data_IF_647819914122
#
_entry.id   IF_647819914122
#
_cell.length_a   1.000
_cell.length_b   1.000
_cell.length_c   1.000
_cell.angle_alpha   90.00
_cell.angle_beta   90.00
_cell.angle_gamma   90.00
#
_symmetry.space_group_name_H-M   'P 1'
#
loop_
_entity.id
_entity.type
_entity.pdbx_description
1 polymer ?
#
# COMPACT_ATOMS: atom_id res chain seq x y z
N UNK A 1 0.82 10.47 3.15
CA UNK A 1 1.43 9.82 3.24
C UNK A 1 1.86 8.49 1.84
N UNK A 2 3.01 8.07 1.98
CA UNK A 2 3.58 7.40 1.12
C UNK A 2 4.15 6.00 1.79
N UNK A 3 3.80 4.50 0.83
CA UNK A 3 4.49 3.69 1.22
C UNK A 3 6.00 3.09 1.05
N UNK A 4 6.29 3.14 1.67
CA UNK A 4 8.18 2.77 1.93
C UNK A 4 8.62 1.79 1.33
N UNK A 5 10.05 1.71 0.81
CA UNK A 5 10.35 0.32 -0.06
C UNK A 5 10.40 -0.70 1.56
N UNK A 6 9.92 -1.26 1.99
CA UNK A 6 9.86 -2.04 2.78
C UNK A 6 8.76 -3.28 2.47
N UNK A 7 8.93 -4.02 2.72
CA UNK A 7 7.66 -5.15 2.72
C UNK A 7 6.72 -5.04 4.25
N UNK A 8 5.52 -5.74 3.53
CA UNK A 8 4.27 -5.34 4.47
C UNK A 8 4.72 -6.67 5.33
N UNK A 9 4.55 -6.63 6.73
CA UNK A 9 4.72 -7.85 7.70
C UNK A 9 3.01 -7.64 8.62
N UNK A 10 2.80 -9.05 8.36
CA UNK A 10 1.60 -9.85 8.78
C UNK A 10 1.83 -10.25 10.58
N UNK A 11 1.56 -9.75 11.18
CA UNK A 11 1.11 -9.82 12.85
C UNK A 11 -0.01 -11.16 13.05
N UNK A 12 0.53 -12.39 13.24
CA UNK A 12 -0.20 -13.13 14.11
C UNK A 12 -1.19 -12.84 15.20
N UNK A 13 -0.83 -12.38 16.01
CA UNK A 13 -1.12 -12.40 17.28
C UNK A 13 -2.52 -11.19 17.00
N UNK A 14 -2.09 -10.06 16.77
CA UNK A 14 -2.65 -8.75 16.14
C UNK A 14 -3.81 -9.57 15.27
N UNK A 15 -3.94 -10.15 14.48
CA UNK A 15 -4.31 -11.05 13.26
C UNK A 15 -4.94 -9.73 11.98
N UNK A 16 -3.45 -8.84 11.96
CA UNK A 16 -3.26 -7.82 11.13
C UNK A 16 -2.23 -7.46 10.19
N UNK A 17 -1.88 -6.29 9.12
CA UNK A 17 -0.72 -6.45 8.59
C UNK A 17 -0.42 -5.45 8.38
N UNK A 18 0.43 -4.61 8.59
CA UNK A 18 1.88 -3.65 8.58
C UNK A 18 2.20 -3.11 7.34
N UNK A 19 2.09 -1.86 7.01
CA UNK A 19 2.87 -1.37 5.84
C UNK A 19 3.67 -0.26 6.27
N UNK A 20 4.85 -0.26 6.26
CA UNK A 20 5.78 1.06 6.40
C UNK A 20 5.52 1.84 5.37
N UNK A 21 5.06 3.31 6.02
CA UNK A 21 4.78 4.70 5.60
C UNK A 21 5.46 5.36 6.01
N UNK A 22 5.94 6.80 5.14
CA UNK A 22 6.15 8.04 5.72
C UNK A 22 4.98 8.58 5.89
N UNK A 23 4.45 9.07 6.83
CA UNK A 23 3.08 10.42 6.99
C UNK A 23 3.80 11.92 6.46
N UNK A 24 3.22 12.38 6.03
CA UNK A 24 3.83 13.62 5.11
C UNK A 24 2.63 14.52 6.12
N UNK A 25 2.80 15.77 6.79
CA UNK A 25 2.54 16.67 7.58
C UNK A 25 2.42 18.28 6.93
N UNK A 26 1.41 19.04 6.97
CA UNK A 26 1.19 20.36 6.43
C UNK A 26 2.55 21.36 6.72
N UNK A 27 3.16 21.23 7.70
CA UNK A 27 4.48 21.84 7.69
C UNK A 27 5.59 21.30 7.08
N UNK A 28 5.55 20.45 6.39
CA UNK A 28 6.13 20.01 5.35
C UNK A 28 7.40 19.11 6.06
N UNK A 29 6.95 19.14 7.29
CA UNK A 29 7.63 17.63 7.76
C UNK A 29 7.12 16.37 7.44
N UNK A 30 8.11 15.33 7.67
CA UNK A 30 7.76 14.15 7.84
C UNK A 30 8.12 13.05 8.57
N UNK A 31 7.01 11.78 8.97
CA UNK A 31 7.53 10.73 9.85
C UNK A 31 7.05 9.61 9.79
N UNK A 32 8.40 8.58 9.88
CA UNK A 32 8.29 7.13 9.52
C UNK A 32 7.01 6.69 10.35
N UNK A 33 6.06 5.70 9.87
CA UNK A 33 4.76 5.03 10.74
C UNK A 33 4.29 3.83 9.73
N UNK A 34 3.44 3.33 10.52
CA UNK A 34 3.31 2.04 9.89
C UNK A 34 1.58 2.27 9.73
N UNK A 35 0.71 1.67 8.16
CA UNK A 35 -0.41 1.46 8.14
C UNK A 35 -0.93 -0.09 8.94
N UNK A 36 -1.91 -0.21 9.14
CA UNK A 36 -2.33 -1.19 10.58
C UNK A 36 -3.10 -1.09 9.02
N UNK A 37 -3.46 -2.54 8.55
CA UNK A 37 -4.85 -3.01 7.74
C UNK A 37 -5.24 -4.37 9.02
N UNK A 38 -6.37 -4.76 8.65
CA UNK A 38 -7.42 -5.65 8.98
C UNK A 38 -6.92 -6.95 7.69
N UNK A 39 -7.61 -7.65 7.99
CA UNK A 39 -7.56 -9.07 6.59
C UNK A 39 -8.24 -8.58 5.53
N UNK A 40 -10.02 -8.10 5.85
CA UNK A 40 -10.67 -7.50 4.57
C UNK A 40 -10.20 -6.29 3.82
N UNK A 41 -9.38 -5.73 4.64
CA UNK A 41 -9.00 -3.95 4.31
C UNK A 41 -7.88 -4.98 2.98
N UNK A 42 -7.05 -6.56 3.31
CA UNK A 42 -5.67 -6.58 3.00
C UNK A 42 -6.53 -7.07 1.69
N UNK A 43 -7.39 -7.74 1.51
CA UNK A 43 -8.21 -8.61 0.76
C UNK A 43 -9.08 -7.74 -0.64
N UNK A 44 -9.52 -6.45 0.20
CA UNK A 44 -9.94 -5.86 -1.00
C UNK A 44 -8.84 -4.75 -1.48
N UNK A 45 -8.03 -4.38 -0.74
CA UNK A 45 -6.79 -3.59 -1.73
C UNK A 45 -5.73 -4.46 -2.75
N UNK A 46 -5.55 -6.04 -2.18
CA UNK A 46 -5.28 -6.70 -3.02
C UNK A 46 -5.85 -6.60 -4.72
N UNK A 47 -6.99 -6.91 -4.61
CA UNK A 47 -8.18 -6.80 -6.02
C UNK A 47 -8.07 -5.37 -6.54
N UNK A 48 -7.55 -4.52 -5.65
CA UNK A 48 -7.83 -2.96 -6.18
C UNK A 48 -6.06 -2.51 -7.19
N UNK A 49 -5.46 -2.90 -6.54
CA UNK A 49 -3.96 -2.91 -7.00
C UNK A 49 -3.42 -3.50 -8.16
N UNK A 50 -4.01 -5.42 -8.02
CA UNK A 50 -3.99 -5.88 -9.41
C UNK A 50 -5.12 -5.23 -10.78
N UNK A 51 -5.91 -4.60 -10.40
CA UNK A 51 -6.84 -3.82 -11.49
C UNK A 51 -5.83 -2.74 -11.70
N UNK A 52 -5.42 -2.15 -10.96
CA UNK A 52 -4.51 -0.56 -11.58
C UNK A 52 -3.60 -1.41 -12.01
N UNK A 53 -3.12 -2.30 -11.76
CA UNK A 53 -1.57 -2.79 -12.14
C UNK A 53 -1.89 -3.14 -13.79
N UNK A 54 -2.98 -4.07 -14.01
CA UNK A 54 -3.79 -4.55 -15.06
C UNK A 54 -4.06 -3.13 -16.28
N UNK A 55 -4.62 -2.03 -15.71
CA UNK A 55 -4.74 -0.93 -16.33
C UNK A 55 -3.70 -0.16 -16.72
N UNK A 56 -2.89 -0.11 -16.27
CA UNK A 56 -1.27 0.53 -16.57
C UNK A 56 -0.30 -0.30 -17.67
N UNK A 57 -0.49 -1.64 -17.62
CA UNK A 57 -0.21 -2.60 -18.65
C UNK A 57 -1.22 -2.83 -19.64
N UNK A 58 -2.21 -2.28 -19.98
CA UNK A 58 -3.01 -2.01 -20.89
C UNK A 58 -2.92 -0.55 -21.61
N UNK A 59 -2.87 0.14 -20.97
CA UNK A 59 -1.93 1.28 -21.38
C UNK A 59 -0.80 1.72 -22.12
N UNK A 60 0.47 0.89 -21.26
CA UNK A 60 1.40 0.79 -22.44
C UNK A 60 1.45 -0.57 -23.57
N UNK A 61 0.51 -1.51 -23.35
CA UNK A 61 0.60 -2.20 -24.66
C UNK A 61 -0.37 -1.42 -25.97
N UNK A 62 -1.50 -0.47 -25.35
CA UNK A 62 -1.80 0.48 -26.27
C UNK A 62 -0.98 1.51 -26.77
N UNK A 63 0.43 1.62 -26.71
CA UNK A 63 0.88 2.99 -27.18
C UNK A 63 2.17 2.39 -27.60
N UNK A 64 1.60 1.00 -28.56
CA UNK A 64 2.94 0.36 -29.30
C UNK A 64 1.85 0.35 -30.89
#
# INVERSE_FOLDING_TARGET
MTPMRRDAVYDHRAQQSALPVLVHYDDGGTAESLLVLTPDQVELYAIQFERLISQREQAQGNAA
#
